data_IF_470588836441
#
_entry.id   IF_470588836441
#
_cell.length_a   1.000
_cell.length_b   1.000
_cell.length_c   1.000
_cell.angle_alpha   90.00
_cell.angle_beta   90.00
_cell.angle_gamma   90.00
#
_symmetry.space_group_name_H-M   'P 1'
#
loop_
_entity.id
_entity.type
_entity.pdbx_description
1 polymer ?
#
# COMPACT_ATOMS: atom_id res chain seq x y z
N UNK A 1 -9.50 1.21 -19.85
CA UNK A 1 -9.29 1.30 -18.06
C UNK A 1 -8.73 2.37 -18.23
N UNK A 2 -9.60 3.31 -17.06
CA UNK A 2 -9.12 4.76 -16.66
C UNK A 2 -8.19 4.41 -15.80
N UNK A 3 -7.05 4.97 -15.32
CA UNK A 3 -6.27 4.96 -14.34
C UNK A 3 -6.51 5.51 -13.50
N UNK A 4 -6.14 4.82 -12.51
CA UNK A 4 -6.45 5.26 -10.40
C UNK A 4 -5.04 5.60 -10.63
N UNK A 5 -5.31 6.92 -9.48
CA UNK A 5 -4.39 7.48 -8.76
C UNK A 5 -4.21 7.19 -7.69
N UNK A 6 -2.90 6.78 -6.71
CA UNK A 6 -2.92 6.65 -5.53
C UNK A 6 -1.90 7.72 -4.92
N UNK A 7 -2.25 9.02 -3.79
CA UNK A 7 -1.98 9.80 -3.68
C UNK A 7 -1.18 8.96 -2.67
N UNK A 8 0.56 9.33 -2.07
CA UNK A 8 0.59 8.88 -1.02
C UNK A 8 1.21 9.48 -0.06
N UNK A 9 0.52 9.19 1.13
CA UNK A 9 0.62 10.18 2.99
C UNK A 9 1.53 9.99 3.36
N UNK A 10 1.32 8.15 3.32
CA UNK A 10 1.94 7.71 4.06
C UNK A 10 2.75 7.94 5.61
N UNK A 11 3.96 8.42 5.85
CA UNK A 11 4.33 8.98 7.02
C UNK A 11 4.33 10.15 6.99
N UNK A 12 4.36 11.49 5.62
CA UNK A 12 4.43 12.59 5.73
C UNK A 12 3.89 13.69 6.40
N UNK A 13 2.56 13.28 7.58
CA UNK A 13 1.95 13.63 7.62
C UNK A 13 3.07 13.78 9.56
N UNK A 14 3.86 13.16 9.45
CA UNK A 14 5.21 13.65 10.90
C UNK A 14 4.24 13.14 12.39
N UNK A 15 3.11 12.76 11.85
CA UNK A 15 2.82 12.36 13.58
C UNK A 15 1.65 14.01 13.70
N UNK A 16 1.65 14.82 12.92
CA UNK A 16 0.69 15.67 12.84
C UNK A 16 -0.70 15.57 11.90
N UNK A 17 -1.65 15.06 12.42
CA UNK A 17 -3.13 14.92 12.04
C UNK A 17 -4.09 16.15 11.61
N UNK A 18 -3.84 17.16 11.92
CA UNK A 18 -4.02 18.34 11.04
C UNK A 18 -3.61 18.57 9.40
N UNK A 19 -1.96 18.07 9.92
CA UNK A 19 -1.53 17.42 8.31
C UNK A 19 -2.12 17.17 7.11
N UNK A 20 -2.50 15.61 7.56
CA UNK A 20 -2.62 14.80 7.24
C UNK A 20 -4.23 14.80 6.75
N UNK A 21 -5.01 15.58 7.57
CA UNK A 21 -6.27 16.02 6.88
C UNK A 21 -6.15 16.75 5.86
N UNK A 22 -5.27 17.63 5.87
CA UNK A 22 -4.63 18.56 4.66
C UNK A 22 -4.37 18.16 3.39
N UNK A 23 -3.25 17.14 3.55
CA UNK A 23 -2.79 16.26 2.59
C UNK A 23 -3.51 15.40 1.85
N UNK A 24 -5.12 14.73 2.46
CA UNK A 24 -5.91 14.14 2.31
C UNK A 24 -7.23 14.98 1.40
N UNK A 25 -7.36 16.05 1.31
CA UNK A 25 -7.72 17.24 0.75
C UNK A 25 -7.27 17.87 -0.16
N UNK A 26 -5.89 17.81 -0.28
CA UNK A 26 -5.18 18.01 -1.46
C UNK A 26 -4.89 17.08 -2.62
N UNK A 27 -5.24 15.58 -1.96
CA UNK A 27 -5.26 14.29 -3.09
C UNK A 27 -6.68 14.78 -3.18
N UNK A 28 -7.70 14.92 -2.73
CA UNK A 28 -9.32 14.75 -3.49
C UNK A 28 -9.13 16.02 -4.79
N UNK A 29 -8.72 17.23 -4.37
CA UNK A 29 -8.99 18.26 -5.31
C UNK A 29 -7.59 17.80 -6.69
N UNK A 30 -6.59 17.56 -6.16
CA UNK A 30 -6.08 16.72 -7.33
C UNK A 30 -6.61 15.89 -8.39
N UNK A 31 -7.62 15.20 -8.17
CA UNK A 31 -8.70 13.94 -8.48
C UNK A 31 -8.09 12.49 -8.06
N UNK A 32 -6.98 12.37 -6.83
CA UNK A 32 -6.91 11.03 -6.48
C UNK A 32 -8.25 10.02 -6.49
N UNK A 33 -8.07 8.76 -6.37
CA UNK A 33 -8.45 7.63 -6.39
C UNK A 33 -8.77 7.33 -5.22
N UNK A 34 -7.28 6.99 -4.50
CA UNK A 34 -7.24 6.56 -3.20
C UNK A 34 -6.41 7.74 -2.71
N UNK A 35 -6.18 7.98 -1.44
CA UNK A 35 -5.52 8.61 -0.21
C UNK A 35 -4.60 7.55 0.53
N UNK A 36 -3.35 7.01 0.50
CA UNK A 36 -2.98 5.95 0.71
C UNK A 36 -2.20 6.36 2.34
N UNK A 37 -1.95 5.47 3.20
CA UNK A 37 -1.56 5.20 4.47
C UNK A 37 -0.90 4.22 4.80
N UNK A 38 0.06 4.67 6.00
CA UNK A 38 -0.09 2.99 6.60
C UNK A 38 -0.07 2.78 7.74
N UNK A 39 -0.08 1.46 7.86
CA UNK A 39 -1.14 1.01 9.26
C UNK A 39 0.37 -0.30 9.96
N UNK A 40 0.55 0.21 10.81
CA UNK A 40 1.94 -0.68 11.47
C UNK A 40 1.58 -0.42 13.08
N UNK A 41 2.28 -0.93 14.02
CA UNK A 41 2.61 -0.31 15.11
C UNK A 41 3.79 -0.47 15.59
N UNK A 42 4.45 0.26 16.03
CA UNK A 42 5.77 0.76 15.86
C UNK A 42 6.60 -0.09 17.43
N UNK A 43 5.82 -0.97 18.12
CA UNK A 43 6.21 -2.53 18.90
C UNK A 43 6.91 -3.65 17.66
N UNK A 44 6.84 -3.43 16.45
CA UNK A 44 6.99 -4.50 15.17
C UNK A 44 8.56 -4.55 14.92
N UNK A 45 8.79 -3.23 15.38
CA UNK A 45 10.26 -3.26 15.37
C UNK A 45 11.39 -2.61 16.40
N UNK A 46 12.47 -3.02 16.60
CA UNK A 46 13.02 -3.51 17.50
C UNK A 46 13.84 -2.27 17.84
N UNK A 47 13.26 -2.54 19.67
CA UNK A 47 13.58 -0.68 19.79
C UNK A 47 14.73 -0.22 20.16
N UNK A 48 15.91 -1.19 19.82
CA UNK A 48 17.27 -0.79 19.62
C UNK A 48 17.56 -0.29 18.02
N UNK A 49 16.41 0.14 16.93
CA UNK A 49 16.75 0.32 16.09
C UNK A 49 16.78 1.77 15.85
N UNK A 50 17.82 2.35 14.88
CA UNK A 50 17.50 3.57 15.06
C UNK A 50 16.44 4.57 14.33
N UNK A 51 15.50 3.99 13.90
CA UNK A 51 14.27 4.68 13.04
C UNK A 51 12.55 4.04 14.21
N UNK A 52 13.33 3.52 15.26
CA UNK A 52 12.13 3.59 16.35
C UNK A 52 11.52 4.49 16.68
N UNK A 53 11.92 5.66 17.25
CA UNK A 53 11.40 6.56 17.94
C UNK A 53 10.94 7.39 16.18
N UNK A 54 11.01 7.37 15.42
CA UNK A 54 10.26 7.84 14.49
C UNK A 54 9.16 6.98 13.76
N UNK A 55 9.00 5.73 14.10
CA UNK A 55 8.26 5.18 14.06
C UNK A 55 6.93 5.13 14.89
N UNK A 56 7.46 5.55 15.98
CA UNK A 56 6.64 5.81 17.08
C UNK A 56 5.68 7.25 16.48
N UNK A 57 6.42 7.73 16.54
CA UNK A 57 6.04 9.47 16.48
C UNK A 57 5.17 9.50 15.43
N UNK A 58 5.01 8.70 14.39
CA UNK A 58 4.42 8.57 12.80
C UNK A 58 3.13 7.50 13.16
N UNK A 59 3.62 6.46 14.11
CA UNK A 59 2.60 5.41 14.08
C UNK A 59 0.99 6.31 13.84
N UNK A 60 -0.25 5.58 13.25
CA UNK A 60 -1.45 6.49 13.27
C UNK A 60 -2.21 5.82 14.27
N UNK A 61 -3.09 5.85 14.98
CA UNK A 61 -3.98 5.35 15.82
C UNK A 61 -4.84 5.13 15.33
N UNK A 62 -5.49 4.24 16.00
CA UNK A 62 -6.90 3.10 15.43
C UNK A 62 -8.21 4.54 14.97
N UNK A 63 -8.20 5.68 16.04
CA UNK A 63 -9.33 6.96 15.83
C UNK A 63 -8.74 7.55 15.01
N UNK A 64 -7.32 7.61 14.88
CA UNK A 64 -7.43 8.78 13.91
C UNK A 64 -7.57 8.02 11.89
N UNK A 65 -7.37 6.36 12.11
CA UNK A 65 -7.51 6.18 10.65
C UNK A 65 -9.26 6.47 10.33
N UNK A 66 -10.05 6.03 10.97
CA UNK A 66 -11.56 6.28 11.02
C UNK A 66 -11.47 7.79 10.95
N UNK A 67 -11.24 8.54 11.43
CA UNK A 67 -11.22 10.02 11.31
C UNK A 67 -10.87 10.27 9.73
N UNK A 68 -9.93 9.65 9.10
CA UNK A 68 -9.19 9.96 8.40
C UNK A 68 -10.19 9.22 6.73
N UNK A 69 -10.76 7.88 7.43
CA UNK A 69 -11.55 7.14 6.25
C UNK A 69 -12.63 7.88 5.98
N UNK A 70 -13.90 8.56 7.18
CA UNK A 70 -14.74 9.83 7.08
C UNK A 70 -14.72 10.88 6.70
N UNK A 71 -13.57 11.12 6.77
CA UNK A 71 -12.94 12.13 5.87
C UNK A 71 -12.53 12.08 4.42
N UNK A 72 -12.03 11.05 3.83
CA UNK A 72 -11.96 10.11 2.32
C UNK A 72 -13.30 10.65 1.71
N UNK A 73 -14.59 9.91 2.76
CA UNK A 73 -15.91 9.10 2.20
C UNK A 73 -16.25 10.94 1.85
N UNK A 74 -16.58 11.43 2.77
CA UNK A 74 -16.51 13.26 2.72
C UNK A 74 -16.22 13.53 1.49
N UNK A 75 -14.98 13.21 0.75
CA UNK A 75 -14.45 14.32 -0.22
C UNK A 75 -14.47 13.56 -1.70
N UNK A 76 -15.20 12.42 -1.20
CA UNK A 76 -15.64 11.49 -2.59
C UNK A 76 -13.92 10.66 -3.35
N UNK A 77 -12.91 10.96 -2.25
CA UNK A 77 -11.72 9.77 -2.62
C UNK A 77 -11.69 8.95 -1.37
N UNK A 78 -11.12 7.59 -1.66
CA UNK A 78 -11.05 5.93 -1.25
C UNK A 78 -9.62 6.47 -0.42
N UNK A 79 -10.37 6.08 0.84
CA UNK A 79 -9.14 5.53 2.03
C UNK A 79 -8.61 3.97 1.70
N UNK A 80 -7.23 4.47 1.79
CA UNK A 80 -6.96 2.96 1.42
C UNK A 80 -5.01 2.81 2.41
N UNK A 81 -4.62 1.98 2.75
CA UNK A 81 -3.39 1.42 3.58
C UNK A 81 -3.31 0.33 3.35
N UNK A 82 -1.79 1.00 3.61
CA UNK A 82 -0.75 -0.64 3.58
C UNK A 82 -0.76 -1.17 4.88
N UNK A 83 -0.76 -2.88 4.32
CA UNK A 83 -0.70 -3.77 5.80
C UNK A 83 1.01 -4.12 5.64
N UNK A 84 1.00 -4.65 7.22
CA UNK A 84 2.58 -5.13 7.15
C UNK A 84 2.55 -6.21 8.18
N UNK A 85 1.49 -6.71 8.64
CA UNK A 85 1.00 -7.60 9.43
C UNK A 85 -0.50 -8.62 9.59
N UNK A 86 -0.97 -9.38 10.16
CA UNK A 86 -2.36 -10.16 9.88
C UNK A 86 -2.79 -9.12 10.87
N UNK A 87 -2.08 -8.54 12.05
CA UNK A 87 -2.92 -8.22 12.75
C UNK A 87 -3.85 -6.61 12.13
N UNK A 88 -2.63 -6.00 11.43
CA UNK A 88 -3.00 -4.45 10.74
C UNK A 88 -3.70 -4.90 9.82
N UNK A 89 -3.61 -5.95 9.13
CA UNK A 89 -4.99 -6.55 8.17
C UNK A 89 -6.59 -7.02 8.70
N UNK A 90 -5.95 -7.31 9.74
CA UNK A 90 -7.30 -7.90 10.49
C UNK A 90 -8.48 -6.25 11.05
N UNK A 91 -7.36 -5.57 11.26
CA UNK A 91 -8.01 -4.02 11.55
C UNK A 91 -8.64 -3.35 10.28
N UNK A 92 -7.85 -3.29 9.45
CA UNK A 92 -8.23 -2.95 8.08
C UNK A 92 -9.23 -3.42 7.54
N UNK A 93 -9.98 -4.62 7.82
CA UNK A 93 -10.57 -5.26 6.73
C UNK A 93 -12.04 -5.68 7.82
N UNK A 94 -11.63 -6.13 9.23
CA UNK A 94 -12.69 -6.18 9.85
C UNK A 94 -13.19 -5.29 10.72
N UNK A 95 -12.41 -4.28 11.27
CA UNK A 95 -12.82 -3.44 11.89
C UNK A 95 -13.06 -2.04 11.28
N UNK A 96 -12.40 -1.67 9.89
CA UNK A 96 -12.90 -0.45 9.37
C UNK A 96 -13.44 -1.18 7.89
N UNK A 97 -13.89 -2.02 7.67
CA UNK A 97 -14.52 -2.59 6.38
C UNK A 97 -14.31 -2.16 5.09
N UNK A 98 -12.43 -1.90 4.73
CA UNK A 98 -11.84 -2.14 3.99
C UNK A 98 -12.11 -3.28 2.74
N UNK A 99 -12.18 -2.98 1.65
CA UNK A 99 -12.27 -3.68 1.03
C UNK A 99 -11.51 -3.54 -0.80
N UNK A 100 -10.26 -2.83 -0.36
CA UNK A 100 -8.90 -2.46 -0.74
C UNK A 100 -8.16 -2.27 -0.06
N UNK A 101 -6.75 -3.44 -0.62
CA UNK A 101 -5.18 -3.09 0.36
C UNK A 101 -4.53 -2.52 -0.54
N UNK A 102 -3.34 -2.01 0.11
CA UNK A 102 -1.38 -1.92 -0.49
C UNK A 102 -1.28 -3.57 0.44
N UNK A 103 -0.04 -4.07 -0.45
CA UNK A 103 1.21 -4.88 0.30
C UNK A 103 2.26 -4.25 -0.36
N UNK A 104 3.05 -4.05 0.71
CA UNK A 104 4.30 -3.02 0.57
C UNK A 104 5.28 -4.72 -0.37
N UNK A 105 6.73 -4.28 -1.24
CA UNK A 105 7.56 -4.58 -1.96
C UNK A 105 7.86 -5.31 -0.71
N UNK A 106 8.48 -5.56 0.46
CA UNK A 106 8.80 -6.04 1.54
C UNK A 106 7.98 -7.00 2.16
N UNK A 107 6.76 -6.90 1.72
CA UNK A 107 5.88 -8.38 2.13
C UNK A 107 5.85 -9.23 0.73
N UNK A 108 6.13 -9.18 -0.17
CA UNK A 108 5.99 -10.06 -1.35
C UNK A 108 6.53 -11.42 -1.16
N UNK A 109 6.98 -11.60 -0.05
CA UNK A 109 7.80 -12.72 0.12
C UNK A 109 6.92 -13.36 1.68
N UNK A 110 6.40 -12.91 1.98
CA UNK A 110 5.66 -12.79 3.51
C UNK A 110 4.27 -14.05 3.01
N UNK A 111 4.66 -15.15 2.69
CA UNK A 111 3.80 -16.10 2.18
C UNK A 111 2.44 -16.15 2.92
N UNK A 112 2.67 -16.39 4.40
CA UNK A 112 1.97 -16.00 5.67
C UNK A 112 0.45 -15.20 5.99
N UNK A 113 1.61 -13.60 5.55
CA UNK A 113 0.37 -12.53 5.33
C UNK A 113 0.20 -12.53 3.97
N UNK A 114 0.09 -12.80 2.98
CA UNK A 114 -0.55 -12.95 1.32
C UNK A 114 -1.85 -14.16 1.78
N UNK A 115 -1.53 -15.35 2.69
CA UNK A 115 -1.92 -16.39 2.42
C UNK A 115 -3.69 -15.75 3.49
N UNK A 116 -2.97 -14.91 4.48
CA UNK A 116 -3.61 -14.20 5.32
C UNK A 116 -4.87 -12.90 4.72
N UNK A 117 -4.21 -12.42 3.87
CA UNK A 117 -5.09 -11.59 2.88
C UNK A 117 -6.21 -12.09 1.71
N UNK A 118 -5.74 -13.37 1.33
CA UNK A 118 -6.53 -14.23 0.34
C UNK A 118 -7.36 -14.77 1.15
N UNK A 119 -7.21 -15.36 2.31
CA UNK A 119 -8.80 -15.95 3.16
C UNK A 119 -9.39 -14.91 3.36
N UNK A 120 -9.63 -13.56 2.72
CA UNK A 120 -10.48 -12.54 3.13
C UNK A 120 -11.31 -12.09 1.90
N UNK A 121 -10.51 -12.78 1.08
CA UNK A 121 -10.99 -12.73 -0.90
C UNK A 121 -12.81 -12.17 -1.01
N UNK A 122 -13.59 -13.10 0.11
CA UNK A 122 -14.61 -11.92 0.29
C UNK A 122 -14.80 -10.40 0.56
N UNK A 123 -14.24 -10.15 1.49
CA UNK A 123 -14.01 -9.00 1.87
C UNK A 123 -13.28 -7.72 1.17
N UNK A 124 -11.51 -8.31 0.89
CA UNK A 124 -11.09 -8.24 0.60
C UNK A 124 -10.70 -7.96 -1.33
N UNK A 125 -11.37 -7.19 -2.27
CA UNK A 125 -12.02 -7.66 -3.36
C UNK A 125 -10.68 -6.98 -4.41
N UNK A 126 -9.83 -5.79 -3.91
CA UNK A 126 -8.84 -5.25 -5.10
C UNK A 126 -7.66 -5.28 -4.10
N UNK A 127 -6.40 -5.84 -4.32
CA UNK A 127 -5.06 -5.49 -4.18
C UNK A 127 -4.65 -5.65 -4.94
N UNK A 128 -3.31 -4.21 -3.94
CA UNK A 128 -2.36 -3.39 -5.02
C UNK A 128 -1.07 -3.76 -4.53
N UNK A 129 -0.12 -4.83 -4.93
CA UNK A 129 0.77 -5.45 -4.42
C UNK A 129 2.24 -4.73 -5.37
N UNK A 130 3.28 -4.32 -4.67
CA UNK A 130 4.14 -3.68 -5.10
C UNK A 130 5.43 -4.52 -5.34
N UNK A 131 6.04 -4.67 -6.28
CA UNK A 131 7.34 -5.71 -6.11
C UNK A 131 8.95 -4.82 -6.37
N UNK A 132 9.00 -3.99 -5.67
CA UNK A 132 10.62 -3.59 -5.71
C UNK A 132 11.08 -4.40 -5.18
N UNK A 133 12.40 -4.70 -6.22
CA UNK A 133 13.30 -5.59 -5.21
C UNK A 133 13.26 -6.69 -5.84
N UNK A 134 12.08 -7.71 -6.34
CA UNK A 134 11.81 -9.05 -6.08
C UNK A 134 12.19 -9.45 -7.33
N UNK A 135 12.56 -10.50 -7.85
CA UNK A 135 12.33 -11.06 -9.06
C UNK A 135 11.56 -12.06 -9.56
N UNK A 136 10.80 -12.17 -10.90
CA UNK A 136 9.86 -12.52 -11.14
C UNK A 136 9.34 -14.22 -10.66
N UNK A 137 10.19 -14.66 -10.47
CA UNK A 137 9.46 -15.97 -9.70
C UNK A 137 9.37 -15.58 -8.10
N UNK A 138 9.49 -14.78 -7.92
CA UNK A 138 8.93 -14.28 -6.31
C UNK A 138 7.54 -14.15 -6.22
N UNK A 139 7.42 -12.74 -7.19
CA UNK A 139 6.16 -12.06 -8.16
C UNK A 139 5.12 -13.34 -8.11
N UNK A 140 5.80 -14.74 -8.84
CA UNK A 140 4.84 -15.53 -9.58
C UNK A 140 4.18 -16.17 -8.29
N UNK A 141 4.97 -16.77 -7.41
CA UNK A 141 5.01 -17.54 -6.45
C UNK A 141 3.46 -16.03 -5.45
N UNK A 142 3.60 -14.74 -5.19
CA UNK A 142 2.84 -14.04 -4.70
C UNK A 142 1.51 -14.01 -5.55
N UNK A 143 1.57 -14.50 -6.34
CA UNK A 143 0.64 -14.28 -7.16
C UNK A 143 -0.79 -15.37 -6.95
N UNK A 144 0.39 -16.15 -7.25
CA UNK A 144 -0.38 -17.54 -7.08
C UNK A 144 -1.18 -17.76 -5.26
N UNK A 145 -0.60 -17.11 -4.57
CA UNK A 145 -0.58 -17.02 -3.24
C UNK A 145 -1.59 -16.17 -2.99
N UNK A 146 -2.42 -15.25 -3.74
CA UNK A 146 -3.04 -14.01 -3.74
C UNK A 146 -4.09 -14.25 -4.55
N UNK A 147 -4.39 -15.64 -5.05
CA UNK A 147 -5.14 -16.29 -6.54
C UNK A 147 -6.52 -15.84 -6.38
N UNK A 148 -7.42 -16.00 -5.09
CA UNK A 148 -8.80 -15.50 -4.95
C UNK A 148 -9.25 -14.46 -4.81
N UNK A 149 -7.50 -13.36 -4.92
CA UNK A 149 -8.29 -11.68 -5.28
C UNK A 149 -8.79 -11.08 -6.43
N UNK A 150 -10.13 -11.06 -6.30
CA UNK A 150 -10.61 -10.31 -7.45
C UNK A 150 -9.66 -9.46 -8.74
N UNK A 151 -8.98 -8.62 -7.80
CA UNK A 151 -8.89 -7.47 -8.99
C UNK A 151 -7.57 -7.04 -7.78
N UNK A 152 -6.38 -7.90 -8.29
CA UNK A 152 -4.98 -7.75 -8.02
C UNK A 152 -4.48 -6.97 -8.70
N UNK A 153 -3.56 -5.89 -8.67
CA UNK A 153 -2.35 -5.52 -9.36
C UNK A 153 -1.31 -5.23 -8.95
N UNK A 154 -0.30 -5.51 -9.89
CA UNK A 154 1.25 -5.51 -9.69
C UNK A 154 1.47 -4.21 -9.80
N UNK A 155 2.65 -3.21 -8.97
CA UNK A 155 3.06 -2.16 -9.13
C UNK A 155 4.59 -2.16 -9.55
N UNK A 156 4.99 -2.04 -10.45
CA UNK A 156 6.36 -1.79 -10.57
C UNK A 156 6.86 -0.88 -9.64
N UNK A 157 8.22 -0.82 -8.83
CA UNK A 157 8.54 0.14 -7.95
C UNK A 157 10.24 -0.38 -7.87
N UNK A 158 11.28 0.52 -7.41
CA UNK A 158 12.59 0.71 -7.21
C UNK A 158 12.53 0.64 -5.56
N UNK A 159 12.94 0.06 -4.93
CA UNK A 159 12.97 0.29 -3.27
C UNK A 159 14.67 1.03 -2.65
N UNK A 160 14.28 2.32 -3.75
CA UNK A 160 15.33 3.45 -3.18
C UNK A 160 14.28 4.94 -2.73
N UNK A 161 15.09 5.51 -2.32
CA UNK A 161 14.10 6.82 -1.67
C UNK A 161 14.89 7.93 -1.48
N UNK A 162 15.03 9.12 -2.34
CA UNK A 162 14.54 8.53 -3.41
C UNK A 162 15.29 8.00 -4.52
N UNK A 163 14.27 7.41 -5.65
CA UNK A 163 15.15 6.77 -6.88
C UNK A 163 15.86 7.87 -7.57
N UNK A 164 17.06 7.50 -8.08
CA UNK A 164 17.79 8.21 -9.08
C UNK A 164 16.97 7.75 -10.54
N UNK A 165 16.71 9.11 -11.37
CA UNK A 165 15.99 8.86 -12.57
C UNK A 165 16.73 7.54 -13.14
N UNK A 166 17.87 7.79 -13.28
CA UNK A 166 18.83 6.14 -13.94
C UNK A 166 18.73 5.16 -13.62
N UNK A 167 18.22 5.02 -12.51
CA UNK A 167 17.05 3.92 -11.69
C UNK A 167 16.14 3.28 -12.00
N UNK A 168 15.16 4.23 -12.34
CA UNK A 168 13.84 3.91 -12.66
C UNK A 168 13.32 2.45 -13.40
N UNK A 169 14.34 2.58 -14.25
CA UNK A 169 13.73 0.97 -14.78
C UNK A 169 12.27 1.20 -15.60
N UNK A 170 11.73 1.98 -15.76
CA UNK A 170 10.54 1.95 -16.54
C UNK A 170 9.83 0.38 -17.50
N UNK A 171 11.23 0.35 -18.17
CA UNK A 171 11.13 -0.87 -18.88
C UNK A 171 10.67 -2.60 -18.49
N UNK A 172 10.81 -2.46 -16.83
CA UNK A 172 10.59 -3.34 -16.33
C UNK A 172 9.29 -3.39 -16.51
N UNK A 173 8.03 -2.52 -16.60
CA UNK A 173 6.69 -2.76 -16.25
C UNK A 173 6.70 -3.32 -17.84
N UNK A 174 6.95 -3.47 -19.17
CA UNK A 174 6.65 -4.37 -19.93
C UNK A 174 7.04 -5.92 -19.41
N UNK A 175 8.40 -6.02 -18.94
CA UNK A 175 8.64 -7.33 -19.10
C UNK A 175 7.79 -8.24 -18.02
N UNK A 176 7.18 -7.12 -16.74
CA UNK A 176 6.03 -8.40 -15.75
C UNK A 176 5.03 -7.97 -17.21
N UNK A 177 4.24 -6.96 -17.60
CA UNK A 177 3.35 -7.06 -18.64
C UNK A 177 3.24 -8.71 -19.44
N UNK A 178 4.38 -8.83 -19.98
CA UNK A 178 4.72 -9.90 -21.01
C UNK A 178 4.52 -11.57 -19.68
N UNK A 179 5.35 -11.31 -18.23
CA UNK A 179 4.71 -12.18 -17.52
C UNK A 179 3.77 -12.85 -16.76
N UNK A 180 2.99 -11.60 -16.69
CA UNK A 180 1.41 -11.49 -15.85
C UNK A 180 0.58 -10.58 -17.04
N UNK A 181 -0.11 -11.21 -18.48
CA UNK A 181 -0.91 -10.60 -19.08
C UNK A 181 -2.20 -10.40 -18.86
N UNK A 182 -2.45 -10.97 -17.94
CA UNK A 182 -3.64 -10.80 -17.29
C UNK A 182 -4.18 -9.92 -15.94
N UNK A 183 -2.62 -9.94 -15.77
CA UNK A 183 -2.78 -8.75 -14.51
C UNK A 183 -2.50 -7.16 -14.80
N UNK A 184 -3.61 -6.35 -14.54
CA UNK A 184 -3.03 -5.01 -14.08
C UNK A 184 -1.89 -5.31 -14.05
N UNK A 185 -0.49 -3.71 -14.39
CA UNK A 185 0.62 -3.56 -13.91
C UNK A 185 0.30 -2.06 -13.79
N UNK A 186 1.12 -1.46 -12.93
CA UNK A 186 0.97 -0.11 -12.66
C UNK A 186 2.69 0.46 -12.17
N UNK A 187 2.34 1.79 -11.67
CA UNK A 187 3.78 2.31 -11.05
C UNK A 187 3.70 2.94 -9.65
N UNK A 188 4.76 2.76 -8.77
CA UNK A 188 4.64 3.11 -7.88
C UNK A 188 5.92 4.08 -7.77
N UNK A 189 6.17 5.23 -7.95
CA UNK A 189 6.91 5.99 -7.82
C UNK A 189 7.55 6.59 -6.77
N UNK A 190 9.03 6.35 -6.73
CA UNK A 190 9.95 6.89 -5.42
C UNK A 190 10.57 8.18 -5.90
N UNK A 191 10.98 8.52 -6.90
CA UNK A 191 11.59 9.24 -7.08
C UNK A 191 11.71 11.13 -6.71
N UNK A 192 12.03 11.96 -7.07
CA UNK A 192 12.01 13.23 -6.82
C UNK A 192 10.69 14.27 -7.87
#
# INVERSE_FOLDING_TARGET
MKTKLIVEIGENHLGNWQLAKGMVREAAKAGGTYAKFQTYTANQIRADHEWYEWFRLVEMPETVHFEMQQLCEELGITFLSSTFTRRSTDFLVDRMGLSALKLASSRIVDLELLAHVNDRAEQVQTVYLSTGGSTIDEIQGAVECLGAIENLSLLHCVSQYPTEDANVNLLAIRAMQAAFPDIPIGYSDHSR
#
